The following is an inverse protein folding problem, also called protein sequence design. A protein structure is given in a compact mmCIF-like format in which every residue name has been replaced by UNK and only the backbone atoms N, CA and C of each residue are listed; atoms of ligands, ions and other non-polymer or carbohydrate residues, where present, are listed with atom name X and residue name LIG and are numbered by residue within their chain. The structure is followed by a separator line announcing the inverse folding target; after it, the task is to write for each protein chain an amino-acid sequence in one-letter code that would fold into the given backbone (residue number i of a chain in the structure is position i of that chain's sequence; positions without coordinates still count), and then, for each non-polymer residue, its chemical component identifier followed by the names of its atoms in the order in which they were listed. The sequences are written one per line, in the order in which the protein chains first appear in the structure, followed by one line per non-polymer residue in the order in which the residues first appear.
data_IF_094977482726
#
_entry.id   IF_094977482726
#
_cell.length_a   1.000
_cell.length_b   1.000
_cell.length_c   1.000
_cell.angle_alpha   90.00
_cell.angle_beta   90.00
_cell.angle_gamma   90.00
#
_symmetry.space_group_name_H-M   'P 1'
#
loop_
_entity.id
_entity.type
_entity.pdbx_description
1 polymer ?
#
# COMPACT_ATOMS: atom_id res chain seq x y z
N UNK A 1 -11.23 -4.95 15.31
CA UNK A 1 -12.32 -5.24 14.31
C UNK A 1 -13.67 -5.53 14.92
N UNK A 2 -13.82 -7.22 15.44
CA UNK A 2 -15.17 -7.54 16.18
C UNK A 2 -14.88 -7.22 17.40
N UNK A 3 -15.89 -6.77 18.30
CA UNK A 3 -16.32 -6.33 19.65
C UNK A 3 -16.02 -7.97 20.45
N UNK A 4 -15.57 -7.75 21.37
CA UNK A 4 -15.38 -8.71 22.65
C UNK A 4 -17.29 -8.92 22.76
N UNK A 5 -17.26 -10.83 22.86
CA UNK A 5 -18.35 -11.53 22.58
C UNK A 5 -18.85 -11.38 21.36
N UNK A 6 -18.91 -10.80 20.46
CA UNK A 6 -19.62 -11.22 19.15
C UNK A 6 -19.04 -11.61 18.08
N UNK A 7 -19.75 -12.55 17.00
CA UNK A 7 -18.92 -13.29 16.50
C UNK A 7 -18.59 -12.95 14.63
N UNK A 8 -19.43 -11.63 14.77
CA UNK A 8 -19.59 -10.81 13.42
C UNK A 8 -19.26 -9.13 13.89
N UNK A 9 -18.70 -8.61 12.52
CA UNK A 9 -18.32 -7.44 12.53
C UNK A 9 -18.64 -6.96 11.15
N UNK A 10 -19.57 -5.83 11.12
CA UNK A 10 -20.45 -5.35 9.21
C UNK A 10 -19.99 -4.05 9.53
N UNK A 11 -19.53 -3.56 8.31
CA UNK A 11 -19.08 -2.38 7.76
C UNK A 11 -20.19 -2.42 5.99
N UNK A 12 -20.82 -1.41 6.37
CA UNK A 12 -21.47 -1.02 4.81
C UNK A 12 -21.84 0.65 4.72
N UNK A 13 -21.25 0.20 3.03
CA UNK A 13 -21.32 2.41 2.62
C UNK A 13 -21.91 1.84 0.92
N UNK A 14 -21.76 3.09 0.94
CA UNK A 14 -22.71 3.74 -0.35
C UNK A 14 -21.35 4.16 -1.68
N UNK A 15 -20.89 4.04 -2.41
CA UNK A 15 -19.85 4.70 -3.25
C UNK A 15 -20.63 4.75 -4.19
N UNK A 16 -20.83 6.44 -4.60
CA UNK A 16 -21.13 7.49 -5.39
C UNK A 16 -20.04 7.93 -6.32
N UNK A 17 -20.27 8.02 -7.97
CA UNK A 17 -19.51 8.71 -8.94
C UNK A 17 -19.50 10.60 -8.34
N UNK A 18 -18.07 10.56 -8.36
CA UNK A 18 -17.63 12.04 -7.55
C UNK A 18 -18.35 13.11 -8.88
N UNK A 19 -18.37 12.23 -10.26
CA UNK A 19 -19.18 13.02 -11.53
C UNK A 19 -20.42 13.59 -12.06
N UNK A 20 -21.07 14.40 -11.59
CA UNK A 20 -22.29 14.87 -12.00
C UNK A 20 -22.92 14.21 -13.28
N UNK A 21 -22.05 14.48 -13.98
CA UNK A 21 -22.50 13.91 -15.28
C UNK A 21 -22.65 12.37 -15.03
N UNK A 22 -21.93 11.38 -14.74
CA UNK A 22 -22.27 10.02 -14.78
C UNK A 22 -23.39 9.57 -13.96
N UNK A 23 -24.43 8.79 -15.07
CA UNK A 23 -25.35 8.20 -15.10
C UNK A 23 -25.16 6.99 -14.22
N UNK A 24 -24.18 6.85 -13.58
CA UNK A 24 -23.41 5.61 -12.83
C UNK A 24 -24.01 5.56 -11.57
N UNK A 25 -25.45 4.65 -11.33
CA UNK A 25 -25.72 4.07 -9.94
C UNK A 25 -24.87 3.64 -8.74
N UNK A 26 -25.34 4.21 -7.71
CA UNK A 26 -24.08 4.19 -6.72
C UNK A 26 -24.23 2.95 -6.62
N UNK A 27 -22.78 2.60 -5.72
CA UNK A 27 -22.43 0.88 -5.60
C UNK A 27 -22.65 0.92 -4.01
N UNK A 28 -24.01 -0.27 -3.65
CA UNK A 28 -23.18 -0.87 -2.13
C UNK A 28 -22.15 -1.77 -1.35
N UNK A 29 -21.61 -0.87 -0.80
CA UNK A 29 -20.19 -2.16 -0.66
C UNK A 29 -20.92 -2.90 0.54
N UNK A 30 -20.88 -3.59 1.20
CA UNK A 30 -20.89 -4.83 2.91
C UNK A 30 -19.64 -5.77 2.68
N UNK A 31 -19.10 -5.52 4.01
CA UNK A 31 -17.93 -5.86 4.25
C UNK A 31 -18.51 -6.68 5.61
N UNK A 32 -17.91 -7.92 5.87
CA UNK A 32 -18.48 -8.75 7.02
C UNK A 32 -17.16 -9.53 7.71
N UNK A 33 -16.56 -9.45 8.50
CA UNK A 33 -15.64 -10.00 9.49
C UNK A 33 -16.10 -10.93 10.32
N UNK A 34 -16.22 -12.67 9.92
CA UNK A 34 -16.93 -13.51 10.68
C UNK A 34 -15.42 -13.96 11.45
N UNK A 35 -15.78 -14.13 12.97
CA UNK A 35 -14.80 -15.01 13.64
C UNK A 35 -14.52 -16.77 13.64
N UNK A 36 -13.55 -17.29 13.22
CA UNK A 36 -12.83 -18.17 12.95
C UNK A 36 -13.65 -19.36 13.85
N UNK A 37 -14.41 -20.15 13.78
CA UNK A 37 -15.46 -20.97 14.34
C UNK A 37 -14.18 -22.59 14.82
N UNK A 38 -12.67 -22.13 14.79
CA UNK A 38 -11.87 -23.41 15.59
C UNK A 38 -10.68 -23.32 16.49
N UNK A 39 -10.96 -23.15 17.70
CA UNK A 39 -9.84 -23.34 18.36
C UNK A 39 -8.12 -23.86 17.89
N UNK A 40 -8.08 -24.82 16.98
CA UNK A 40 -7.12 -25.31 16.37
C UNK A 40 -6.36 -24.86 15.39
N UNK A 41 -6.97 -23.72 14.79
CA UNK A 41 -5.99 -23.67 13.72
C UNK A 41 -5.93 -21.88 13.64
N UNK A 42 -4.24 -21.38 13.27
CA UNK A 42 -4.24 -20.16 13.21
C UNK A 42 -5.49 -19.46 11.96
N UNK A 43 -6.56 -19.33 12.10
CA UNK A 43 -7.16 -19.20 10.90
C UNK A 43 -7.76 -17.62 11.55
N UNK A 44 -6.95 -16.59 10.83
CA UNK A 44 -7.54 -15.32 10.96
C UNK A 44 -9.38 -15.66 10.23
N UNK A 45 -10.01 -14.53 11.09
CA UNK A 45 -11.65 -14.38 10.51
C UNK A 45 -12.02 -14.11 9.19
N UNK A 46 -12.81 -14.97 8.90
CA UNK A 46 -13.30 -14.80 7.39
C UNK A 46 -13.54 -13.87 7.20
N UNK A 47 -12.94 -12.80 6.25
CA UNK A 47 -13.56 -11.19 5.74
C UNK A 47 -14.71 -12.01 4.26
N UNK A 48 -15.34 -11.34 3.97
CA UNK A 48 -16.88 -11.63 3.24
C UNK A 48 -17.08 -9.85 2.91
N UNK A 49 -17.34 -9.59 1.47
CA UNK A 49 -17.00 -8.80 0.62
C UNK A 49 -18.38 -8.93 -0.35
N UNK A 50 -19.33 -7.88 -0.29
CA UNK A 50 -20.24 -7.89 -1.30
C UNK A 50 -20.60 -7.00 -1.99
N UNK A 51 -20.92 -6.94 -3.38
CA UNK A 51 -21.40 -5.83 -3.93
C UNK A 51 -22.29 -5.49 -4.74
N UNK A 52 -23.21 -4.66 -4.22
CA UNK A 52 -24.62 -4.49 -4.63
C UNK A 52 -25.61 -6.44 -4.23
N UNK A 53 -25.34 -6.33 -3.24
CA UNK A 53 -25.56 -8.15 -2.54
C UNK A 53 -25.20 -9.13 -2.96
N UNK A 54 -24.13 -8.67 -4.17
CA UNK A 54 -23.62 -10.14 -4.81
C UNK A 54 -22.14 -10.44 -3.83
N UNK A 55 -21.88 -11.60 -3.90
CA UNK A 55 -20.39 -11.96 -3.18
C UNK A 55 -19.30 -11.76 -4.37
N UNK A 56 -18.09 -11.13 -3.58
CA UNK A 56 -17.09 -10.69 -4.54
C UNK A 56 -15.95 -11.01 -3.81
N UNK A 57 -14.98 -10.98 -4.27
CA UNK A 57 -13.27 -11.31 -3.60
C UNK A 57 -12.89 -9.32 -3.77
N UNK A 58 -12.09 -9.85 -2.64
CA UNK A 58 -11.18 -8.93 -2.43
C UNK A 58 -11.42 -7.24 -3.59
N UNK A 59 -10.05 -8.39 -4.36
CA UNK A 59 -10.18 -7.53 -5.63
C UNK A 59 -10.66 -6.95 -6.55
N UNK A 60 -11.95 -7.45 -6.68
CA UNK A 60 -12.99 -6.77 -6.75
C UNK A 60 -13.57 -5.31 -6.73
N UNK A 61 -13.11 -4.88 -5.06
CA UNK A 61 -13.13 -3.33 -4.39
C UNK A 61 -12.82 -2.44 -4.99
N UNK A 62 -11.17 -2.72 -6.16
CA UNK A 62 -10.71 -1.81 -6.54
C UNK A 62 -10.97 -1.08 -7.65
N UNK A 63 -12.10 -2.01 -8.19
CA UNK A 63 -12.68 -1.68 -9.38
C UNK A 63 -13.69 -0.56 -9.13
N UNK A 64 -14.35 -0.71 -7.63
CA UNK A 64 -15.73 0.07 -6.94
C UNK A 64 -14.55 1.53 -6.45
N UNK A 65 -14.17 1.17 -5.75
CA UNK A 65 -13.21 2.74 -4.61
C UNK A 65 -12.11 1.78 -4.20
N UNK A 66 -11.32 3.12 -4.92
CA UNK A 66 -9.97 2.98 -3.91
C UNK A 66 -9.37 4.01 -2.52
N UNK A 67 -8.88 3.90 -1.80
CA UNK A 67 -8.33 4.20 -1.04
C UNK A 67 -6.60 4.01 -0.64
N UNK A 68 -6.00 5.73 -0.60
CA UNK A 68 -4.88 5.71 0.44
C UNK A 68 -5.27 5.95 1.84
N UNK A 69 -4.04 5.31 2.23
CA UNK A 69 -4.51 5.46 3.58
C UNK A 69 -3.06 5.71 4.48
N UNK A 70 -3.29 6.69 5.18
CA UNK A 70 -1.94 7.21 6.08
C UNK A 70 -2.15 6.62 7.67
N UNK A 71 -1.23 5.96 8.17
CA UNK A 71 -1.69 5.71 9.40
C UNK A 71 -0.10 5.35 10.40
N UNK A 72 -0.07 5.80 11.56
CA UNK A 72 0.80 5.55 12.53
C UNK A 72 1.82 4.05 11.56
N UNK A 73 1.62 2.86 11.18
CA UNK A 73 2.05 1.64 10.39
C UNK A 73 2.83 2.10 9.45
N UNK A 74 2.52 3.77 9.01
CA UNK A 74 3.09 3.48 7.59
C UNK A 74 4.39 4.18 8.02
N UNK A 75 4.87 4.64 9.31
CA UNK A 75 6.54 5.03 9.64
C UNK A 75 6.80 3.74 9.76
N UNK A 76 7.20 2.59 9.74
CA UNK A 76 7.73 1.32 9.35
C UNK A 76 8.15 0.90 8.05
N UNK A 77 7.36 1.80 7.08
CA UNK A 77 8.06 1.54 5.83
C UNK A 77 9.30 2.20 5.50
N UNK A 78 9.99 3.43 6.27
CA UNK A 78 11.23 3.53 6.32
C UNK A 78 12.29 2.77 7.08
N UNK A 79 11.81 2.48 8.46
CA UNK A 79 12.42 2.00 9.57
C UNK A 79 12.23 0.50 9.94
N UNK A 80 10.86 0.06 8.90
CA UNK A 80 10.74 -1.59 8.86
C UNK A 80 11.56 -2.45 8.34
N UNK A 81 10.43 -3.96 8.30
CA UNK A 81 11.12 -4.80 7.22
C UNK A 81 11.35 -4.38 5.90
N UNK A 82 11.98 -5.40 5.02
CA UNK A 82 12.02 -4.94 3.56
C UNK A 82 10.58 -5.80 2.91
N UNK A 83 10.39 -7.10 3.48
CA UNK A 83 8.49 -7.42 3.18
C UNK A 83 7.79 -6.21 3.28
N UNK A 84 7.66 -5.29 4.36
CA UNK A 84 6.14 -4.48 4.65
C UNK A 84 6.38 -3.53 3.16
N UNK A 85 7.95 -2.93 2.46
CA UNK A 85 8.01 -2.24 1.12
C UNK A 85 7.45 -2.66 0.40
N UNK A 86 8.05 -4.06 0.10
CA UNK A 86 7.52 -5.24 -1.03
C UNK A 86 6.13 -4.88 -0.83
N UNK A 87 5.30 -5.25 0.40
CA UNK A 87 4.18 -5.31 -0.28
C UNK A 87 2.87 -4.32 -0.42
N UNK A 88 3.67 -2.61 -0.15
CA UNK A 88 2.80 -2.13 -0.24
C UNK A 88 3.36 -1.75 -1.99
N UNK A 89 4.52 -1.69 -2.19
CA UNK A 89 4.77 -1.53 -3.58
C UNK A 89 4.20 -1.93 -4.27
N UNK A 90 3.93 -3.71 -3.96
CA UNK A 90 3.04 -4.83 -4.85
C UNK A 90 1.91 -4.31 -4.48
N UNK A 91 1.16 -3.84 -3.50
CA UNK A 91 -0.33 -3.12 -3.69
C UNK A 91 -0.14 -1.79 -4.58
N UNK A 92 0.14 -1.01 -4.26
CA UNK A 92 0.21 -0.26 -5.82
C UNK A 92 0.48 -0.55 -7.24
N UNK A 93 1.91 -1.08 -7.51
CA UNK A 93 1.61 -1.95 -8.51
C UNK A 93 0.63 -2.69 -9.31
N UNK A 94 -0.30 -3.57 -8.42
CA UNK A 94 -1.32 -4.92 -8.48
C UNK A 94 -2.72 -3.05 -8.69
N UNK A 95 -2.80 -2.09 -8.40
CA UNK A 95 -3.78 -1.34 -8.69
C UNK A 95 -3.49 -0.78 -10.27
N UNK A 96 -2.49 -0.16 -10.32
CA UNK A 96 -2.34 0.35 -11.62
C UNK A 96 -1.90 -0.50 -12.84
N UNK A 97 -1.50 -1.66 -12.99
CA UNK A 97 -1.22 -2.94 -13.56
C UNK A 97 -1.84 -4.27 -13.80
N UNK A 98 -3.05 -4.21 -15.09
CA UNK A 98 -3.68 -5.28 -15.17
C UNK A 98 -2.57 -6.64 -14.72
N UNK A 99 -3.07 -7.82 -14.56
CA UNK A 99 -2.34 -8.58 -14.53
C UNK A 99 -1.17 -9.47 -13.36
N UNK A 100 -0.87 -8.07 -12.67
CA UNK A 100 0.41 -8.26 -11.79
C UNK A 100 -0.09 -8.79 -10.97
N UNK A 101 -1.04 -9.13 -9.95
CA UNK A 101 -1.81 -9.89 -8.84
C UNK A 101 -1.35 -11.47 -9.44
N UNK A 102 -1.83 -11.58 -10.94
CA UNK A 102 -1.69 -13.44 -11.32
C UNK A 102 -0.15 -13.61 -11.20
N UNK A 103 0.50 -12.23 -12.05
CA UNK A 103 2.16 -12.85 -11.66
C UNK A 103 2.70 -13.18 -10.89
N UNK A 104 2.42 -12.21 -9.60
CA UNK A 104 2.86 -12.12 -8.31
C UNK A 104 1.97 -13.54 -7.44
N UNK A 105 1.05 -14.08 -7.95
CA UNK A 105 0.48 -15.24 -7.08
C UNK A 105 1.04 -16.70 -7.77
N UNK A 106 1.50 -16.38 -9.37
CA UNK A 106 2.13 -17.13 -9.99
C UNK A 106 3.73 -17.54 -9.44
N UNK A 107 4.70 -16.20 -8.96
CA UNK A 107 5.25 -16.50 -8.68
C UNK A 107 5.80 -16.96 -7.11
N UNK A 108 4.77 -16.66 -6.27
CA UNK A 108 4.51 -17.54 -5.15
C UNK A 108 4.59 -18.64 -4.66
N UNK A 109 3.41 -19.77 -6.19
CA UNK A 109 3.58 -20.78 -5.64
C UNK A 109 4.42 -21.49 -6.54
N UNK A 110 5.44 -20.78 -7.69
CA UNK A 110 6.94 -21.29 -8.47
C UNK A 110 7.77 -21.23 -7.26
N UNK A 111 8.10 -20.39 -6.53
CA UNK A 111 8.76 -20.24 -5.08
C UNK A 111 8.78 -21.35 -4.00
N UNK A 112 7.31 -21.32 -4.01
CA UNK A 112 6.73 -22.17 -2.56
C UNK A 112 6.89 -24.08 -2.84
N UNK A 113 6.84 -24.02 -4.21
CA UNK A 113 6.92 -25.55 -4.76
C UNK A 113 8.67 -26.01 -5.50
N UNK A 114 9.21 -24.77 -5.31
CA UNK A 114 10.65 -24.77 -5.79
C UNK A 114 11.43 -24.67 -4.57
N UNK A 115 11.10 -24.23 -3.37
CA UNK A 115 11.60 -24.16 -2.19
C UNK A 115 11.12 -25.62 -1.19
N UNK A 116 10.61 -26.55 -1.83
CA UNK A 116 10.43 -27.48 -1.27
C UNK A 116 11.04 -28.74 -1.90
N UNK A 117 11.17 -28.54 -2.96
CA UNK A 117 12.08 -29.40 -4.35
C UNK A 117 13.62 -28.77 -3.72
N UNK A 118 13.99 -28.05 -3.51
CA UNK A 118 15.52 -27.66 -3.09
C UNK A 118 15.63 -27.98 -1.53
N UNK A 119 14.37 -28.58 -0.67
CA UNK A 119 14.48 -29.55 0.48
C UNK A 119 14.80 -30.38 0.38
N UNK A 120 13.76 -31.30 -0.53
CA UNK A 120 14.08 -32.78 -0.81
C UNK A 120 15.59 -33.11 -1.69
N UNK A 121 15.84 -32.07 -2.93
CA UNK A 121 16.91 -32.36 -2.88
C UNK A 121 18.57 -32.40 -1.64
N UNK A 122 18.17 -31.42 -1.59
CA UNK A 122 19.24 -31.15 -0.13
C UNK A 122 19.23 -32.98 1.02
N UNK A 123 18.00 -33.68 1.15
CA UNK A 123 17.48 -34.74 1.66
C UNK A 123 17.82 -35.77 1.37
N UNK A 124 18.64 -35.78 -0.17
CA UNK A 124 18.65 -36.99 -1.33
C UNK A 124 16.88 -37.33 -1.40
N UNK A 125 16.25 -36.78 -1.46
CA UNK A 125 14.90 -37.47 -1.76
C UNK A 125 14.23 -36.89 -3.00
N UNK A 126 14.47 -36.24 -4.03
CA UNK A 126 14.76 -35.51 -5.60
C UNK A 126 15.89 -35.23 -5.64
N UNK A 127 15.61 -35.21 -7.19
CA UNK A 127 16.76 -35.25 -8.65
C UNK A 127 16.80 -33.30 -8.62
N UNK A 128 18.00 -33.08 -8.93
CA UNK A 128 18.30 -31.89 -9.45
C UNK A 128 17.40 -31.42 -10.52
N UNK A 129 17.30 -32.40 -11.39
CA UNK A 129 17.03 -32.10 -12.74
C UNK A 129 15.27 -31.22 -12.97
N UNK A 130 14.74 -31.76 -11.30
CA UNK A 130 13.12 -31.49 -11.30
C UNK A 130 12.77 -30.00 -11.37
N UNK A 131 14.17 -29.26 -11.27
CA UNK A 131 13.98 -27.96 -10.58
C UNK A 131 13.61 -27.03 -11.74
N UNK A 132 14.14 -27.45 -13.08
CA UNK A 132 13.29 -27.24 -14.43
C UNK A 132 12.28 -26.41 -14.48
N UNK A 133 11.00 -27.28 -13.89
CA UNK A 133 9.69 -27.04 -13.94
C UNK A 133 9.12 -26.14 -13.39
N UNK A 134 10.50 -25.84 -12.33
CA UNK A 134 9.78 -24.23 -11.05
C UNK A 134 10.58 -23.30 -11.48
N UNK A 135 11.50 -23.37 -12.09
CA UNK A 135 12.58 -22.74 -12.37
C UNK A 135 11.91 -21.31 -13.80
N UNK A 136 11.36 -22.48 -14.75
CA UNK A 136 11.03 -21.32 -16.09
C UNK A 136 9.55 -20.51 -14.91
N UNK A 137 8.35 -21.15 -14.53
CA UNK A 137 7.77 -19.93 -13.91
C UNK A 137 8.16 -19.20 -13.41
N UNK A 138 8.81 -19.53 -12.74
CA UNK A 138 9.61 -18.48 -11.65
C UNK A 138 10.18 -17.25 -11.85
N UNK A 139 11.29 -17.62 -12.87
CA UNK A 139 11.93 -16.93 -14.01
C UNK A 139 10.74 -15.91 -14.68
N UNK A 140 9.76 -16.28 -15.22
CA UNK A 140 9.18 -15.49 -16.30
C UNK A 140 8.14 -14.43 -15.04
N UNK A 141 7.83 -15.12 -14.39
CA UNK A 141 6.56 -14.00 -13.23
C UNK A 141 7.51 -13.12 -12.80
N UNK A 142 9.09 -14.01 -12.40
CA UNK A 142 9.82 -12.72 -11.33
C UNK A 142 10.62 -11.56 -12.16
N UNK A 143 10.75 -12.39 -13.09
CA UNK A 143 10.90 -10.68 -14.56
C UNK A 143 10.02 -9.91 -14.42
N UNK A 144 8.91 -10.37 -14.79
CA UNK A 144 7.10 -9.66 -14.35
C UNK A 144 7.27 -8.39 -13.33
N UNK A 145 7.76 -8.80 -12.38
CA UNK A 145 7.51 -8.31 -11.02
C UNK A 145 8.60 -7.24 -10.78
N UNK A 146 9.63 -7.57 -11.28
CA UNK A 146 10.84 -6.77 -11.02
C UNK A 146 10.45 -5.89 -12.36
N UNK A 147 10.44 -5.71 -13.61
CA UNK A 147 9.98 -4.73 -14.51
C UNK A 147 8.78 -3.87 -14.36
N UNK A 148 7.74 -4.38 -13.77
CA UNK A 148 6.50 -3.95 -13.36
C UNK A 148 6.82 -2.98 -12.31
N UNK A 149 7.63 -3.49 -11.14
CA UNK A 149 8.19 -2.82 -9.67
C UNK A 149 9.08 -1.22 -9.94
N UNK A 150 9.77 -1.54 -11.20
CA UNK A 150 10.77 -0.56 -11.71
C UNK A 150 9.78 0.49 -12.16
N UNK A 151 9.16 -0.05 -13.12
CA UNK A 151 8.44 1.13 -13.48
C UNK A 151 7.10 1.82 -12.95
N UNK A 152 6.98 1.20 -11.59
CA UNK A 152 6.23 1.98 -10.74
C UNK A 152 7.11 2.97 -9.98
N UNK A 153 8.10 2.71 -9.84
CA UNK A 153 8.98 3.48 -8.98
C UNK A 153 9.52 4.56 -9.82
N UNK A 154 9.64 4.51 -11.23
CA UNK A 154 9.98 5.51 -12.51
C UNK A 154 9.03 6.26 -12.02
N UNK A 155 7.56 6.10 -12.18
CA UNK A 155 6.26 7.26 -12.69
C UNK A 155 5.83 7.56 -11.03
N UNK A 156 6.40 7.08 -9.76
CA UNK A 156 6.92 7.54 -8.52
C UNK A 156 7.57 8.89 -8.48
N UNK A 157 8.75 8.49 -9.09
CA UNK A 157 9.70 9.58 -8.85
C UNK A 157 9.40 11.16 -9.03
N UNK A 158 8.90 11.47 -9.77
CA UNK A 158 8.62 12.93 -9.72
C UNK A 158 7.31 13.44 -8.87
N UNK A 159 6.26 12.97 -8.92
CA UNK A 159 5.09 12.88 -7.82
C UNK A 159 5.72 13.12 -6.61
N UNK A 160 6.73 11.88 -6.20
CA UNK A 160 7.27 12.06 -4.69
C UNK A 160 8.14 13.18 -4.65
N UNK A 161 9.06 13.68 -5.63
CA UNK A 161 9.93 14.76 -5.47
C UNK A 161 9.07 15.81 -5.19
N UNK A 162 7.59 16.23 -5.94
CA UNK A 162 6.86 17.40 -6.06
C UNK A 162 6.52 17.65 -4.53
N UNK A 163 5.68 16.13 -4.19
CA UNK A 163 4.87 16.01 -2.78
C UNK A 163 5.98 16.64 -1.86
N UNK A 164 7.44 16.15 -1.81
CA UNK A 164 8.01 16.47 -0.77
C UNK A 164 8.51 17.86 -0.93
N UNK A 165 8.43 18.76 -1.83
CA UNK A 165 8.96 19.96 -2.21
C UNK A 165 7.92 20.77 -1.31
N UNK A 166 6.52 20.61 -1.54
CA UNK A 166 5.47 20.93 -1.29
C UNK A 166 5.73 20.52 0.38
N UNK A 167 5.41 19.83 1.35
CA UNK A 167 5.19 19.66 2.45
C UNK A 167 6.71 20.39 3.13
N UNK A 168 7.94 20.20 2.45
CA UNK A 168 8.86 20.41 3.27
C UNK A 168 9.76 21.43 2.34
N UNK A 169 9.52 22.99 2.00
CA UNK A 169 9.77 23.81 1.27
C UNK A 169 11.20 24.49 1.71
N UNK A 170 11.71 23.85 3.28
CA UNK A 170 13.02 23.95 3.94
C UNK A 170 13.96 22.58 3.41
N UNK A 171 13.27 21.72 3.17
CA UNK A 171 13.74 20.60 2.16
C UNK A 171 14.79 20.57 0.85
N UNK A 172 14.00 21.46 -0.26
CA UNK A 172 13.32 21.68 -0.91
C UNK A 172 14.84 21.62 -1.88
N UNK A 173 16.39 21.45 -1.32
CA UNK A 173 17.79 21.20 -2.36
C UNK A 173 18.07 19.70 -1.72
N UNK A 174 17.11 19.01 -0.78
CA UNK A 174 17.20 17.95 -0.92
C UNK A 174 16.48 16.74 -1.85
N UNK A 175 16.62 16.05 -2.53
CA UNK A 175 15.80 15.19 -3.25
C UNK A 175 15.14 14.01 -2.63
N UNK A 176 14.08 13.93 -2.43
CA UNK A 176 13.24 12.51 -1.96
C UNK A 176 13.16 11.83 -3.05
N UNK A 177 13.72 10.22 -2.79
CA UNK A 177 13.80 9.54 -3.81
C UNK A 177 14.03 7.82 -3.25
N UNK A 178 13.41 7.16 -4.20
CA UNK A 178 13.24 5.65 -3.73
C UNK A 178 14.45 4.53 -4.71
N UNK A 179 14.91 4.25 -3.95
CA UNK A 179 15.91 3.03 -5.06
C UNK A 179 15.32 1.88 -4.62
N UNK A 180 15.39 1.24 -5.65
CA UNK A 180 15.71 -0.45 -5.66
C UNK A 180 16.62 -1.06 -5.44
N UNK A 181 16.84 -2.09 -4.69
CA UNK A 181 17.72 -3.19 -4.48
C UNK A 181 17.22 -4.34 -4.85
N UNK A 182 18.11 -5.16 -5.38
CA UNK A 182 18.29 -6.16 -6.46
C UNK A 182 19.09 -6.95 -6.18
N UNK A 183 18.79 -8.44 -5.35
CA UNK A 183 19.73 -9.77 -5.85
C UNK A 183 20.03 -10.43 -7.30
N UNK A 184 19.83 -9.80 -7.87
CA UNK A 184 19.95 -10.00 -9.31
C UNK A 184 19.86 -9.01 -10.05
N UNK A 185 20.93 -7.76 -10.15
CA UNK A 185 21.36 -6.38 -11.23
C UNK A 185 21.47 -7.00 -12.33
N UNK A 186 20.51 -6.25 -13.21
CA UNK A 186 21.14 -6.25 -14.55
C UNK A 186 21.93 -5.80 -15.04
N UNK A 187 22.73 -6.74 -16.14
CA UNK A 187 23.74 -5.83 -16.55
C UNK A 187 23.40 -5.03 -17.58
N UNK A 188 24.19 -4.13 -18.58
CA UNK A 188 23.73 -3.10 -19.81
C UNK A 188 23.17 -4.13 -20.71
N UNK A 189 21.91 -3.79 -20.92
CA UNK A 189 21.36 -4.53 -22.45
C UNK A 189 20.78 -5.90 -21.78
N UNK A 190 20.99 -6.07 -20.57
CA UNK A 190 19.66 -7.46 -19.96
C UNK A 190 18.56 -7.23 -19.71
N UNK A 191 17.34 -7.73 -19.61
CA UNK A 191 16.16 -7.68 -18.90
C UNK A 191 15.98 -8.23 -17.48
N UNK A 192 15.08 -7.48 -16.57
CA UNK A 192 15.22 -8.12 -15.39
C UNK A 192 15.03 -10.08 -15.33
N UNK A 193 14.32 -10.31 -16.22
CA UNK A 193 14.06 -12.11 -16.28
C UNK A 193 15.18 -12.68 -16.77
N UNK A 194 15.97 -11.99 -17.83
CA UNK A 194 17.66 -12.72 -17.66
C UNK A 194 18.65 -12.45 -16.41
N UNK A 195 18.56 -11.55 -15.83
CA UNK A 195 19.40 -10.83 -15.24
C UNK A 195 19.00 -12.83 -13.89
N UNK A 196 17.65 -12.21 -13.61
CA UNK A 196 17.46 -13.23 -12.47
C UNK A 196 17.24 -14.84 -13.12
N UNK A 197 17.54 -15.43 -14.11
CA UNK A 197 18.02 -16.64 -14.56
C UNK A 197 19.01 -16.50 -14.99
N UNK A 198 20.23 -16.00 -15.08
CA UNK A 198 21.87 -15.80 -14.53
C UNK A 198 21.91 -16.10 -13.21
N UNK A 199 21.17 -15.31 -12.22
CA UNK A 199 21.65 -15.32 -10.86
C UNK A 199 21.28 -16.27 -10.02
N UNK A 200 20.44 -17.18 -10.36
CA UNK A 200 19.46 -18.55 -10.52
C UNK A 200 20.85 -19.51 -10.80
N UNK A 201 21.28 -19.28 -12.01
CA UNK A 201 22.39 -20.34 -12.20
C UNK A 201 23.40 -20.25 -11.21
N UNK A 202 23.87 -19.12 -11.33
CA UNK A 202 25.17 -19.16 -11.03
C UNK A 202 24.83 -19.07 -9.07
N UNK A 203 23.69 -19.66 -8.41
CA UNK A 203 23.54 -20.06 -6.75
C UNK A 203 23.09 -20.85 -6.85
N UNK A 204 23.05 -21.74 -7.96
CA UNK A 204 22.32 -23.04 -7.75
C UNK A 204 22.67 -24.17 -6.75
N UNK A 205 23.93 -24.21 -6.61
CA UNK A 205 24.65 -24.71 -5.63
C UNK A 205 24.34 -24.75 -4.40
N UNK A 206 24.41 -23.35 -3.96
CA UNK A 206 24.03 -22.52 -2.65
C UNK A 206 22.30 -22.53 -2.45
N UNK A 207 21.91 -23.00 -3.02
CA UNK A 207 20.35 -23.13 -2.93
C UNK A 207 19.83 -24.85 -2.69
N UNK A 208 20.40 -25.38 -3.21
CA UNK A 208 20.37 -26.62 -2.95
C UNK A 208 20.86 -26.95 -1.50
N UNK A 209 22.18 -26.22 -1.23
CA UNK A 209 23.11 -26.41 0.20
C UNK A 209 21.95 -25.89 1.17
N UNK A 210 21.05 -24.41 0.81
CA UNK A 210 20.89 -23.69 1.81
C UNK A 210 19.17 -24.72 1.92
N UNK A 211 18.63 -24.85 0.58
CA UNK A 211 17.49 -25.82 0.82
C UNK A 211 16.31 -24.32 0.57
N UNK A 212 16.54 -23.48 0.20
CA UNK A 212 15.72 -22.36 -0.65
C UNK A 212 16.22 -21.34 -1.48
N UNK A 213 14.95 -21.05 -2.27
CA UNK A 213 15.85 -20.09 -3.39
C UNK A 213 16.03 -18.52 -2.51
N UNK A 214 17.57 -17.57 -3.00
CA UNK A 214 18.26 -17.50 -2.50
C UNK A 214 18.12 -15.58 -3.46
N UNK A 215 17.66 -16.22 -4.61
CA UNK A 215 17.66 -14.52 -5.85
C UNK A 215 16.23 -14.70 -6.09
N UNK A 216 15.36 -13.33 -6.09
CA UNK A 216 14.56 -12.80 -6.84
C UNK A 216 13.64 -11.74 -6.48
N UNK A 217 12.44 -11.44 -6.77
CA UNK A 217 11.70 -10.39 -5.83
C UNK A 217 11.18 -10.52 -4.81
N UNK A 218 11.08 -12.14 -4.30
CA UNK A 218 10.74 -12.01 -2.85
C UNK A 218 11.67 -11.61 -1.88
N UNK A 219 13.15 -11.40 -2.25
CA UNK A 219 14.45 -10.84 -1.37
C UNK A 219 14.58 -9.44 -2.06
N UNK A 220 14.14 -8.73 -2.84
CA UNK A 220 14.66 -7.70 -3.00
C UNK A 220 13.70 -6.36 -2.28
N UNK A 221 14.33 -5.08 -2.32
CA UNK A 221 13.80 -4.18 -1.33
C UNK A 221 13.96 -2.78 -2.05
N UNK A 222 13.33 -1.84 -1.20
CA UNK A 222 13.07 -0.49 -1.60
C UNK A 222 13.64 0.56 -0.60
N UNK A 223 14.61 1.25 -0.94
CA UNK A 223 15.26 2.41 0.36
C UNK A 223 14.74 3.72 -0.01
N UNK A 224 14.41 4.48 0.88
CA UNK A 224 13.89 5.85 1.32
C UNK A 224 15.24 6.09 0.58
N UNK A 225 15.77 7.64 -0.31
CA UNK A 225 16.88 8.43 -0.29
C UNK A 225 16.63 9.54 0.03
N UNK A 226 17.35 10.28 0.91
CA UNK A 226 17.21 12.07 1.14
C UNK A 226 18.46 12.66 0.67
N UNK A 227 18.64 13.62 -0.23
CA UNK A 227 19.81 13.73 -1.20
C UNK A 227 21.09 12.36 -1.11
N UNK A 228 20.22 11.31 -1.25
CA UNK A 228 22.03 10.47 -1.65
C UNK A 228 21.72 9.54 -0.58
N UNK A 229 21.49 9.63 0.74
CA UNK A 229 21.84 8.73 1.67
C UNK A 229 20.34 8.35 2.12
N UNK A 230 20.34 6.82 2.49
CA UNK A 230 19.59 5.91 3.41
C UNK A 230 18.62 6.96 4.49
N UNK A 231 17.44 7.04 4.67
CA UNK A 231 16.14 8.01 5.24
C UNK A 231 16.02 7.45 6.22
N UNK A 232 16.76 5.80 6.38
CA UNK A 232 15.84 4.81 7.63
C UNK A 232 17.42 4.76 8.74
N UNK A 233 18.91 5.71 8.50
CA UNK A 233 19.98 5.13 9.08
C UNK A 233 20.01 7.21 9.50
N UNK A 234 19.92 7.82 8.52
CA UNK A 234 20.70 9.20 8.94
C UNK A 234 19.22 10.59 8.99
N UNK A 235 17.88 10.03 8.52
CA UNK A 235 17.11 11.05 8.59
C UNK A 235 16.80 11.03 10.16
N UNK A 236 16.40 11.94 10.67
CA UNK A 236 15.50 12.50 11.57
C UNK A 236 13.62 12.41 11.74
N UNK A 237 13.13 11.71 12.95
CA UNK A 237 11.99 11.13 12.62
C UNK A 237 11.16 11.96 12.18
N UNK A 238 10.93 14.04 12.08
CA UNK A 238 10.16 14.29 11.21
C UNK A 238 10.41 14.18 10.13
N UNK A 239 11.30 14.27 9.35
CA UNK A 239 12.03 13.75 8.10
C UNK A 239 11.55 12.28 7.69
N UNK A 240 12.10 11.40 8.37
CA UNK A 240 11.56 10.18 7.49
C UNK A 240 9.64 10.33 7.69
N UNK A 241 8.55 10.72 8.53
CA UNK A 241 7.23 11.38 8.53
C UNK A 241 6.82 12.06 7.21
N UNK A 242 8.54 13.21 7.22
CA UNK A 242 7.49 14.31 6.00
C UNK A 242 7.77 13.09 4.34
N UNK A 243 8.86 12.26 4.39
CA UNK A 243 8.47 11.32 3.96
C UNK A 243 7.73 9.98 3.20
N UNK A 244 7.29 9.63 4.06
CA UNK A 244 6.46 8.83 3.86
C UNK A 244 4.69 9.70 4.02
N UNK A 245 4.52 10.95 4.48
CA UNK A 245 3.85 11.77 3.99
C UNK A 245 3.53 12.15 2.30
N UNK A 246 5.00 12.63 1.72
CA UNK A 246 4.97 12.96 0.62
C UNK A 246 5.13 11.40 -0.45
N UNK A 247 5.00 10.44 -0.04
CA UNK A 247 4.60 8.92 -0.76
C UNK A 247 3.62 9.18 -0.39
N UNK A 248 2.39 8.87 0.15
CA UNK A 248 1.10 8.74 0.30
C UNK A 248 0.37 9.92 -0.88
N UNK A 249 0.96 11.18 -0.81
CA UNK A 249 0.45 12.13 -1.61
C UNK A 249 1.21 11.75 -2.85
N UNK A 250 2.09 11.66 -3.49
CA UNK A 250 2.69 10.56 -4.43
C UNK A 250 1.72 9.54 -4.77
N UNK A 251 1.46 8.30 -4.24
CA UNK A 251 0.37 7.81 -4.63
C UNK A 251 -0.63 8.13 -4.96
N UNK A 252 -1.03 8.80 -4.13
CA UNK A 252 -2.92 9.70 -4.23
C UNK A 252 -2.69 10.73 -5.37
N UNK A 253 -1.85 11.02 -6.26
CA UNK A 253 -1.55 11.61 -7.46
C UNK A 253 -1.29 10.70 -8.94
N UNK A 254 -0.68 9.48 -8.43
CA UNK A 254 -0.48 8.24 -9.44
C UNK A 254 -1.51 7.72 -9.56
N UNK A 255 -2.35 7.16 -8.25
CA UNK A 255 -3.50 6.95 -7.79
C UNK A 255 -4.77 7.23 -9.42
N UNK A 256 -4.73 8.76 -8.95
CA UNK A 256 -6.28 10.07 -9.39
C UNK A 256 -5.31 10.51 -10.81
N UNK A 257 -3.91 10.56 -11.57
CA UNK A 257 -3.74 10.29 -12.98
C UNK A 257 -3.92 8.96 -13.63
N UNK A 258 -3.62 7.70 -12.53
CA UNK A 258 -4.41 6.88 -13.89
C UNK A 258 -5.95 5.86 -13.87
N UNK A 259 -6.41 6.50 -12.83
CA UNK A 259 -7.92 6.17 -13.31
C UNK A 259 -8.65 7.29 -13.29
N UNK A 260 -8.05 8.40 -13.58
CA UNK A 260 -8.71 9.82 -14.22
C UNK A 260 -10.08 10.36 -13.04
N UNK A 261 -9.70 9.62 -12.20
CA UNK A 261 -10.49 10.49 -10.55
C UNK A 261 -9.41 10.24 -9.21
N UNK A 262 -9.47 10.84 -8.06
CA UNK A 262 -9.24 10.62 -7.07
C UNK A 262 -9.40 9.60 -6.21
N UNK A 263 -8.52 8.95 -5.62
CA UNK A 263 -8.84 7.49 -4.74
C UNK A 263 -9.45 8.42 -3.33
N UNK A 264 -9.75 7.77 -2.49
CA UNK A 264 -10.45 8.18 -0.93
C UNK A 264 -9.13 8.13 -0.50
N UNK A 265 -9.26 9.57 0.53
CA UNK A 265 -8.09 9.53 1.51
C UNK A 265 -8.43 9.35 2.67
N UNK A 266 -7.62 8.29 3.47
CA UNK A 266 -8.24 8.21 4.66
C UNK A 266 -6.91 8.78 5.88
N UNK A 267 -6.77 9.44 6.70
CA UNK A 267 -5.59 9.71 7.76
C UNK A 267 -5.57 9.59 8.87
N UNK A 268 -5.10 8.65 9.62
CA UNK A 268 -5.27 8.03 10.80
C UNK A 268 -4.70 8.94 12.11
N UNK A 269 -4.57 9.39 12.69
CA UNK A 269 -3.98 10.32 13.77
C UNK A 269 -2.79 11.47 13.04
N UNK A 270 -2.89 11.98 11.73
CA UNK A 270 -1.74 12.31 11.35
C UNK A 270 -0.95 13.64 11.69
N UNK A 271 -2.39 14.69 11.78
CA UNK A 271 -2.15 16.07 12.53
C UNK A 271 -1.51 16.10 13.28
N UNK A 272 -1.34 15.27 14.55
CA UNK A 272 -0.78 15.37 16.14
C UNK A 272 0.55 15.68 15.84
N UNK A 273 1.07 14.69 15.02
CA UNK A 273 2.84 15.20 14.79
C UNK A 273 2.89 15.09 13.65
N UNK A 274 2.73 16.67 13.14
CA UNK A 274 3.16 17.59 12.35
C UNK A 274 3.35 18.69 13.10
N UNK A 275 4.20 19.53 12.22
CA UNK A 275 4.50 20.85 12.65
C UNK A 275 3.48 21.83 11.88
N UNK A 276 3.25 23.05 12.19
CA UNK A 276 2.14 23.92 11.57
C UNK A 276 2.22 24.40 10.34
N UNK A 277 3.10 24.50 9.71
CA UNK A 277 3.33 24.17 8.60
C UNK A 277 3.27 23.08 7.57
N UNK A 278 3.70 22.00 7.49
CA UNK A 278 3.17 20.65 6.97
C UNK A 278 1.77 20.61 7.19
N UNK A 279 1.11 20.84 8.49
CA UNK A 279 -0.61 21.06 8.14
C UNK A 279 -1.06 21.14 7.44
N UNK A 280 -0.42 22.86 7.44
CA UNK A 280 -1.34 23.99 6.86
C UNK A 280 -0.90 23.50 5.20
N UNK A 281 -0.24 22.90 4.53
CA UNK A 281 0.11 21.86 3.03
C UNK A 281 -0.75 20.75 3.04
N UNK A 282 -0.84 20.09 3.94
CA UNK A 282 -1.67 18.40 3.82
C UNK A 282 -3.45 19.21 4.14
N UNK A 283 -3.21 19.98 4.77
CA UNK A 283 -5.06 21.26 4.36
C UNK A 283 -5.35 21.44 3.35
N UNK A 284 -4.37 21.97 2.66
CA UNK A 284 -4.77 22.54 1.41
C UNK A 284 -5.00 21.39 0.64
N UNK A 285 -3.83 20.54 0.47
CA UNK A 285 -4.20 19.14 -0.60
C UNK A 285 -5.50 18.15 -0.48
N UNK A 286 -6.11 17.84 0.95
CA UNK A 286 -6.97 17.70 1.52
C UNK A 286 -8.43 18.87 0.75
N UNK A 287 -8.54 19.88 0.90
CA UNK A 287 -9.39 20.64 0.00
C UNK A 287 -9.75 20.47 -0.99
N UNK A 288 -8.84 19.97 -1.81
CA UNK A 288 -8.76 19.75 -3.16
C UNK A 288 -9.51 18.89 -3.62
N UNK A 289 -9.50 17.35 -2.36
CA UNK A 289 -10.27 16.50 -2.50
C UNK A 289 -11.71 16.24 -2.68
N UNK A 290 -12.45 15.40 -3.84
CA UNK A 290 -13.63 15.16 -3.06
C UNK A 290 -14.17 14.55 -2.31
N UNK A 291 -13.22 13.63 -1.51
CA UNK A 291 -13.56 13.27 0.28
C UNK A 291 -12.59 12.80 0.59
N UNK A 292 -12.45 13.39 1.92
CA UNK A 292 -10.96 12.92 2.79
C UNK A 292 -11.75 12.44 3.90
N UNK A 293 -11.25 11.28 4.68
CA UNK A 293 -11.82 10.93 6.16
C UNK A 293 -10.58 11.32 7.41
N UNK A 294 -10.47 12.04 8.42
CA UNK A 294 -9.67 11.84 8.99
C UNK A 294 -10.03 12.17 10.33
N UNK A 295 -9.28 11.21 11.55
CA UNK A 295 -9.12 10.95 12.59
C UNK A 295 -8.15 11.76 13.36
N UNK A 296 -8.33 11.87 14.37
CA UNK A 296 -7.62 12.84 15.91
C UNK A 296 -8.39 12.71 16.67
N UNK A 297 -7.39 12.58 17.99
CA UNK A 297 -7.54 12.63 19.04
C UNK A 297 -7.95 13.83 19.92
N UNK A 298 -7.86 15.01 19.11
CA UNK A 298 -8.15 16.24 19.74
C UNK A 298 -8.15 17.02 18.54
N UNK A 299 -9.38 17.96 18.57
CA UNK A 299 -9.46 18.69 17.44
C UNK A 299 -8.72 20.27 17.34
N UNK A 300 -7.79 20.29 18.23
CA UNK A 300 -7.26 21.39 18.57
C UNK A 300 -5.97 21.74 18.05
N UNK A 301 -5.39 19.80 17.15
CA UNK A 301 -4.44 19.16 16.53
C UNK A 301 -4.32 19.95 14.92
N UNK A 302 -6.15 20.11 14.50
CA UNK A 302 -6.48 20.04 13.44
C UNK A 302 -6.46 21.86 13.09
N UNK A 303 -6.00 22.16 11.57
CA UNK A 303 -6.32 23.46 11.52
C UNK A 303 -7.73 23.96 11.44
N UNK A 304 -8.21 25.38 12.15
CA UNK A 304 -9.41 25.59 12.00
C UNK A 304 -10.30 25.80 10.30
N UNK A 305 -9.36 26.13 9.66
CA UNK A 305 -9.82 25.87 8.47
C UNK A 305 -10.48 24.79 7.71
N UNK A 306 -9.57 23.40 8.13
CA UNK A 306 -10.12 22.51 7.96
C UNK A 306 -11.12 21.85 8.33
N UNK A 307 -11.94 22.42 10.25
CA UNK A 307 -12.80 22.21 10.69
C UNK A 307 -14.12 22.85 10.30
N UNK A 308 -13.96 24.13 9.45
CA UNK A 308 -14.74 24.74 8.93
C UNK A 308 -15.68 24.46 7.56
N UNK A 309 -14.72 23.36 6.86
CA UNK A 309 -15.31 22.54 5.70
C UNK A 309 -15.82 21.18 6.11
N UNK A 310 -15.06 20.73 7.66
CA UNK A 310 -15.33 18.94 7.54
C UNK A 310 -16.91 19.24 8.29
N UNK A 311 -17.31 18.24 7.95
CA UNK A 311 -18.58 17.36 8.73
C UNK A 311 -17.76 16.15 10.02
N UNK A 312 -18.06 16.72 11.06
CA UNK A 312 -17.57 16.08 12.62
C UNK A 312 -18.26 15.57 13.24
N UNK A 313 -17.56 14.48 13.65
CA UNK A 313 -18.15 13.29 14.47
C UNK A 313 -17.22 12.95 16.14
N UNK A 314 -18.26 13.17 16.93
CA UNK A 314 -16.99 12.49 18.17
C UNK A 314 -17.72 10.73 18.49
N UNK A 315 -16.61 9.73 18.41
CA UNK A 315 -16.33 9.20 19.08
C UNK A 315 -16.68 9.07 20.80
N UNK A 316 -17.32 8.58 21.73
CA UNK A 316 -17.37 8.44 22.97
C UNK A 316 -17.43 7.25 23.40
N UNK A 317 -16.62 6.89 24.52
CA UNK A 317 -17.28 5.25 24.98
C UNK A 317 -18.56 5.77 25.67
N UNK A 318 -18.98 4.70 25.41
CA UNK A 318 -20.46 3.71 25.71
C UNK A 318 -20.48 2.41 26.64
N UNK A 319 -21.34 2.11 27.41
CA UNK A 319 -21.52 0.84 27.82
C UNK A 319 -21.05 -0.28 27.64
N UNK A 320 -21.72 -0.27 26.58
CA UNK A 320 -21.86 -1.64 25.21
C UNK A 320 -20.48 -0.98 24.00
N UNK A 321 -19.62 -0.74 24.16
CA UNK A 321 -18.42 -0.62 22.93
C UNK A 321 -18.39 1.21 22.82
N UNK A 322 -18.43 2.17 21.80
CA UNK A 322 -18.50 3.00 21.35
C UNK A 322 -19.49 3.58 20.80
N UNK A 323 -20.01 5.22 21.33
CA UNK A 323 -21.12 5.61 20.77
C UNK A 323 -20.67 6.86 19.68
N UNK A 324 -21.15 7.26 18.39
CA UNK A 324 -20.76 8.01 17.48
C UNK A 324 -22.17 9.29 17.80
N UNK A 325 -21.42 10.65 18.41
CA UNK A 325 -22.03 11.18 18.14
C UNK A 325 -21.73 12.70 16.87
N UNK A 326 -22.98 13.09 16.80
CA UNK A 326 -22.95 14.24 15.31
C UNK A 326 -24.30 13.72 14.20
N UNK A 327 -23.80 14.35 12.67
CA UNK A 327 -23.18 14.98 12.74
C UNK A 327 -23.10 16.86 13.06
N UNK A 328 -21.91 17.28 13.64
CA UNK A 328 -22.06 18.29 13.91
C UNK A 328 -21.59 19.00 12.23
N UNK A 329 -22.34 20.29 11.62
CA UNK A 329 -22.43 20.72 10.22
C UNK A 329 -21.28 21.76 10.77
N UNK A 330 -20.50 22.22 9.09
CA UNK A 330 -19.95 23.28 9.05
C UNK A 330 -21.25 24.51 8.80
N UNK A 331 -20.35 25.32 9.45
CA UNK A 331 -21.35 26.80 8.84
C UNK A 331 -20.86 27.05 7.49
N UNK A 332 -22.28 26.09 7.08
CA UNK A 332 -21.99 26.91 4.95
C UNK A 332 -21.13 26.73 4.51
N UNK A 333 -21.49 25.45 3.43
CA UNK A 333 -20.05 25.97 2.58
C UNK A 333 -20.41 26.97 1.35
N UNK A 334 -19.62 27.42 1.05
CA UNK A 334 -19.47 28.49 0.51
C UNK A 334 -19.75 28.09 -0.82
N UNK A 335 -20.77 28.60 -1.85
CA UNK A 335 -21.38 28.16 -3.02
C UNK A 335 -20.07 28.08 -4.15
N UNK A 336 -19.59 27.20 -4.37
CA UNK A 336 -18.53 26.71 -5.55
C UNK A 336 -18.73 28.03 -6.57
N UNK A 337 -17.66 29.08 -7.01
CA UNK A 337 -18.17 29.98 -7.67
C UNK A 337 -17.85 29.23 -8.94
N UNK A 338 -18.82 29.32 -10.28
CA UNK A 338 -18.46 28.63 -11.77
C UNK A 338 -17.67 29.54 -12.38
#
# INVERSE_FOLDING_TARGET
MIRWGADVARVAGEVASSNPAATEVASQLDVALVRGGSLTAASGGRKQLRVNGVPRRAAALGAVMRAVVFGPEDMLLVAGSPALRRTTLDELAAAIRPGYAAALATYSRALAQRNRLLRAIREEDAERDELRYWDKPLVEAGGEIVAERLAVLAHLAEPLAQAHAEIAPEEAGAALGLRYETNAPALPGESPRDALARRLAETAEKEVWNGATLVGPHRDDVLFELAGRDLATFASRGQQRTAILALKLAELDLLSAHNGRPPLLLLDDVFSELDPERRGHLVRRIGALPQAFVTTTALGDLDPSLIAIATTWEVRPAADGAQLIGPSQPATRPAARR
#
